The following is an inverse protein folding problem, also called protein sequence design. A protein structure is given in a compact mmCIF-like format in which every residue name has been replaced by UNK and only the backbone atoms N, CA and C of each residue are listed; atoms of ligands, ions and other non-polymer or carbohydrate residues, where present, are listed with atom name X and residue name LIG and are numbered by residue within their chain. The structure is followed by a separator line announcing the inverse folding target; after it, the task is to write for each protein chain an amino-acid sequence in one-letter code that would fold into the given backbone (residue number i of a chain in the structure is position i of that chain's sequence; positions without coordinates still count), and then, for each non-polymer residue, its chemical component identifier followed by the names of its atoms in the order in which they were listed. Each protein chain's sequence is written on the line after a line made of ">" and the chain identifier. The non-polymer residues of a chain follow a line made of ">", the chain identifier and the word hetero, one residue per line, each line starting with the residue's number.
data_IF_964721771775
#
_entry.id   IF_964721771775
#
_cell.length_a   1.000
_cell.length_b   1.000
_cell.length_c   1.000
_cell.angle_alpha   90.00
_cell.angle_beta   90.00
_cell.angle_gamma   90.00
#
_symmetry.space_group_name_H-M   'P 1'
#
loop_
_entity.id
_entity.type
_entity.pdbx_description
1 polymer ?
#
# COMPACT_ATOMS: atom_id res chain seq x y z
N UNK A 1 1.23 8.79 -13.92
CA UNK A 1 2.34 7.89 -13.66
C UNK A 1 3.41 8.58 -13.14
N UNK A 2 3.38 8.62 -12.06
CA UNK A 2 4.77 9.04 -11.33
C UNK A 2 6.18 8.15 -11.92
N UNK A 3 7.35 9.60 -11.47
CA UNK A 3 8.71 9.02 -12.46
C UNK A 3 8.57 7.30 -11.94
N UNK A 4 9.86 6.60 -12.44
CA UNK A 4 10.18 5.24 -12.04
C UNK A 4 10.71 5.07 -9.89
N UNK A 5 11.19 6.48 -9.95
CA UNK A 5 11.62 6.33 -8.23
C UNK A 5 10.16 6.71 -7.30
N UNK A 6 8.81 7.11 -7.93
CA UNK A 6 7.85 7.74 -7.41
C UNK A 6 7.17 8.78 -7.34
N UNK A 7 8.06 9.72 -7.80
CA UNK A 7 7.93 11.14 -7.66
C UNK A 7 6.80 11.81 -8.93
N UNK A 8 5.91 12.46 -8.25
CA UNK A 8 5.27 13.97 -9.28
C UNK A 8 6.10 14.56 -9.83
N UNK A 9 6.89 14.99 -9.08
CA UNK A 9 8.14 16.68 -9.34
C UNK A 9 9.23 16.03 -8.64
N UNK A 10 10.38 15.78 -9.19
CA UNK A 10 11.58 15.45 -8.90
C UNK A 10 12.25 16.98 -9.42
N UNK A 11 12.84 17.88 -8.31
CA UNK A 11 13.74 19.03 -8.30
C UNK A 11 12.97 19.87 -9.80
N UNK A 12 11.56 19.99 -9.66
CA UNK A 12 10.81 21.01 -10.28
C UNK A 12 11.04 22.52 -9.46
N UNK A 13 11.43 23.71 -10.47
CA UNK A 13 11.30 25.42 -10.48
C UNK A 13 9.71 25.36 -9.58
N UNK A 14 10.03 26.35 -8.12
CA UNK A 14 8.78 26.41 -7.73
C UNK A 14 8.86 28.56 -8.07
N UNK A 15 7.42 28.78 -8.35
CA UNK A 15 7.07 30.33 -8.57
C UNK A 15 7.03 30.84 -6.82
N UNK A 16 7.44 31.60 -6.74
CA UNK A 16 7.34 32.21 -5.88
C UNK A 16 7.39 33.99 -5.62
N UNK A 17 6.22 34.60 -5.12
CA UNK A 17 5.93 35.65 -5.16
C UNK A 17 7.11 36.09 -4.61
N UNK A 18 7.53 37.40 -5.38
CA UNK A 18 8.44 38.12 -4.85
C UNK A 18 10.07 37.78 -4.48
N UNK A 19 10.73 36.72 -5.24
CA UNK A 19 12.43 36.25 -4.87
C UNK A 19 12.74 36.99 -6.04
N UNK A 20 14.37 37.78 -5.22
CA UNK A 20 15.42 37.94 -6.07
C UNK A 20 15.94 37.59 -7.13
N UNK A 21 16.76 37.96 -7.58
CA UNK A 21 17.31 37.12 -8.90
C UNK A 21 18.23 35.94 -8.38
N UNK A 22 18.93 35.77 -7.53
CA UNK A 22 20.35 35.44 -6.90
C UNK A 22 19.83 33.75 -6.03
N UNK A 23 18.73 33.43 -6.03
CA UNK A 23 18.56 31.93 -5.74
C UNK A 23 17.58 31.35 -6.18
N UNK A 24 17.62 29.69 -6.74
CA UNK A 24 16.65 28.97 -7.56
C UNK A 24 16.11 28.01 -5.89
N UNK A 25 14.84 28.26 -6.50
CA UNK A 25 13.79 27.06 -5.24
C UNK A 25 13.23 25.99 -5.86
N UNK A 26 13.62 24.85 -6.16
CA UNK A 26 13.47 23.55 -6.63
C UNK A 26 12.45 22.98 -4.72
N UNK A 27 11.58 21.88 -6.00
CA UNK A 27 10.43 21.28 -4.93
C UNK A 27 10.95 19.39 -5.50
N UNK A 28 11.13 19.00 -4.62
CA UNK A 28 10.79 17.65 -5.06
C UNK A 28 9.86 17.03 -3.99
N UNK A 29 8.65 16.25 -4.29
CA UNK A 29 7.61 15.60 -4.27
C UNK A 29 7.22 14.54 -4.44
N UNK A 30 7.07 13.59 -3.53
CA UNK A 30 6.62 12.41 -3.53
C UNK A 30 5.30 11.84 -2.85
N UNK A 31 4.68 11.62 -3.61
CA UNK A 31 2.75 11.43 -2.72
C UNK A 31 2.50 9.88 -1.96
N UNK A 32 3.51 8.97 -2.38
CA UNK A 32 3.33 7.36 -2.12
C UNK A 32 4.46 7.02 -1.39
N UNK A 33 5.35 7.50 -1.48
CA UNK A 33 6.80 6.74 -0.79
C UNK A 33 7.60 7.83 -0.45
N UNK A 34 8.26 8.17 0.93
CA UNK A 34 8.89 8.45 1.60
C UNK A 34 10.29 8.59 1.02
N UNK A 35 10.55 9.65 0.80
CA UNK A 35 11.79 9.49 0.59
C UNK A 35 13.13 10.67 1.29
N UNK A 36 14.63 10.62 1.20
CA UNK A 36 15.15 11.17 1.81
C UNK A 36 16.33 11.80 0.92
N UNK A 37 16.59 13.28 1.56
CA UNK A 37 17.30 14.11 -0.07
C UNK A 37 18.52 14.31 0.62
N UNK A 38 19.58 14.98 0.48
CA UNK A 38 20.04 13.76 -0.67
C UNK A 38 20.09 12.70 -0.45
N UNK A 39 20.40 11.75 -1.37
CA UNK A 39 20.61 10.02 -0.68
C UNK A 39 21.74 9.72 -0.15
N UNK A 40 22.88 10.54 0.08
CA UNK A 40 24.32 9.62 0.48
C UNK A 40 23.99 10.22 2.03
N UNK A 41 23.36 11.80 2.49
CA UNK A 41 23.51 12.75 3.33
C UNK A 41 22.26 12.51 4.40
N UNK A 42 22.75 11.50 5.39
CA UNK A 42 21.77 11.21 6.51
C UNK A 42 21.56 12.43 7.42
N UNK A 43 22.34 13.75 7.72
CA UNK A 43 21.93 14.86 8.46
C UNK A 43 21.47 16.07 7.54
N UNK A 44 20.61 15.81 7.38
CA UNK A 44 19.32 17.22 5.89
C UNK A 44 18.49 16.84 6.83
N UNK A 45 17.49 17.93 6.68
CA UNK A 45 16.00 17.99 6.95
C UNK A 45 15.22 17.33 6.35
N UNK A 46 15.48 17.19 5.23
CA UNK A 46 14.80 16.18 4.40
C UNK A 46 14.67 14.33 4.12
N UNK A 47 14.58 14.24 5.63
CA UNK A 47 15.11 12.73 5.52
C UNK A 47 13.19 12.22 5.97
N UNK A 48 13.10 11.03 5.18
CA UNK A 48 11.95 10.81 5.35
C UNK A 48 10.76 11.41 5.12
N UNK A 49 10.97 11.97 4.03
CA UNK A 49 9.59 13.52 3.63
C UNK A 49 8.73 13.19 2.67
N UNK A 50 7.91 13.80 2.59
CA UNK A 50 6.90 13.79 1.39
C UNK A 50 7.10 14.83 0.66
N UNK A 51 7.70 16.44 0.99
CA UNK A 51 8.13 16.85 -0.19
C UNK A 51 9.12 17.55 0.86
N UNK A 52 10.26 17.87 -0.10
CA UNK A 52 11.71 18.72 0.11
C UNK A 52 11.75 20.26 -0.66
N UNK A 53 12.13 21.01 -0.06
CA UNK A 53 12.04 22.13 -0.84
C UNK A 53 14.16 22.30 -0.94
N UNK A 54 14.55 22.47 -2.04
CA UNK A 54 15.75 22.83 -2.00
C UNK A 54 16.41 24.53 -2.99
N UNK A 55 16.73 25.09 -1.83
CA UNK A 55 17.38 26.30 -1.87
C UNK A 55 18.83 26.44 -2.61
N UNK A 56 19.03 26.47 -4.01
CA UNK A 56 20.38 27.21 -4.54
C UNK A 56 20.97 28.33 -4.38
N UNK A 57 22.05 28.49 -3.55
CA UNK A 57 22.54 29.72 -4.00
C UNK A 57 24.15 29.77 -4.80
N UNK A 58 23.90 30.73 -5.52
CA UNK A 58 25.06 30.77 -6.48
C UNK A 58 25.95 32.04 -5.69
N UNK A 59 27.02 30.90 -4.60
CA UNK A 59 28.06 32.07 -4.17
C UNK A 59 29.60 31.95 -4.54
N UNK A 60 30.57 32.51 -5.10
CA UNK A 60 31.53 32.45 -4.87
C UNK A 60 32.02 30.87 -5.85
N UNK A 61 31.48 30.89 -7.30
CA UNK A 61 31.68 29.79 -8.04
C UNK A 61 30.96 28.39 -7.37
N UNK A 62 30.53 28.61 -6.47
CA UNK A 62 29.95 27.21 -5.89
C UNK A 62 28.49 27.35 -5.64
N UNK A 63 28.03 26.16 -5.74
CA UNK A 63 26.63 25.49 -5.40
C UNK A 63 26.81 25.49 -4.08
N UNK A 64 25.79 26.54 -2.97
CA UNK A 64 25.21 25.81 -1.94
C UNK A 64 23.85 25.41 -2.08
N UNK A 65 23.47 24.37 -1.34
CA UNK A 65 22.14 23.76 -1.55
C UNK A 65 21.56 23.69 0.31
N UNK A 66 20.75 24.75 0.17
CA UNK A 66 19.80 23.96 1.75
C UNK A 66 18.56 23.58 1.47
N UNK A 67 18.26 22.67 2.18
CA UNK A 67 16.86 21.24 2.53
C UNK A 67 16.26 21.45 3.08
N UNK A 68 14.94 21.94 2.85
CA UNK A 68 14.08 22.37 4.08
C UNK A 68 12.82 21.33 3.96
N UNK A 69 12.68 20.52 4.81
CA UNK A 69 11.25 19.44 5.18
C UNK A 69 10.59 20.79 5.07
N UNK A 70 9.81 19.65 3.77
CA UNK A 70 8.15 20.95 3.35
C UNK A 70 7.03 19.81 4.18
N UNK A 71 6.92 18.51 4.53
CA UNK A 71 5.90 17.91 5.41
C UNK A 71 6.47 16.13 4.83
N UNK A 72 5.79 15.73 5.95
CA UNK A 72 5.85 14.33 6.15
C UNK A 72 4.68 13.01 5.96
N UNK A 73 5.04 12.14 5.49
CA UNK A 73 3.93 10.94 4.88
C UNK A 73 3.32 10.83 6.31
N UNK A 74 3.97 11.08 7.70
CA UNK A 74 3.42 10.62 8.89
C UNK A 74 2.32 11.05 9.53
N UNK A 75 1.31 11.41 9.53
CA UNK A 75 0.05 12.01 10.46
C UNK A 75 -0.67 12.27 9.48
N UNK A 76 -0.56 12.32 8.11
CA UNK A 76 -1.30 13.03 6.63
C UNK A 76 -2.83 12.81 6.94
N UNK A 77 -3.35 14.07 6.82
CA UNK A 77 -5.06 14.86 6.70
C UNK A 77 -5.36 14.23 5.42
N UNK A 78 -6.31 13.80 5.13
CA UNK A 78 -7.06 13.44 4.02
C UNK A 78 -8.60 14.22 3.94
N UNK A 79 -8.96 15.21 3.51
CA UNK A 79 -9.97 15.58 3.37
C UNK A 79 -10.94 15.42 2.00
N UNK A 80 -11.61 15.34 1.89
CA UNK A 80 -12.95 15.04 0.54
C UNK A 80 -13.55 15.75 0.60
N UNK A 81 -13.57 16.95 -0.71
CA UNK A 81 -14.79 17.87 -0.83
C UNK A 81 -16.09 17.33 -1.86
N UNK A 82 -17.07 17.06 -1.55
CA UNK A 82 -18.27 16.87 -2.08
C UNK A 82 -18.05 17.22 -3.16
N UNK A 83 -18.53 18.67 -3.08
CA UNK A 83 -19.12 19.90 -4.02
C UNK A 83 -18.14 20.09 -5.02
N UNK A 84 -16.44 20.14 -4.97
CA UNK A 84 -15.85 20.38 -5.41
C UNK A 84 -15.08 19.39 -6.50
N UNK A 85 -15.61 17.80 -5.92
CA UNK A 85 -14.82 16.45 -6.19
C UNK A 85 -13.48 16.66 -6.27
N UNK A 86 -12.41 16.65 -5.50
CA UNK A 86 -11.69 17.20 -4.95
C UNK A 86 -10.87 16.56 -3.71
N UNK A 87 -9.68 15.74 -3.65
CA UNK A 87 -9.66 15.10 -2.75
C UNK A 87 -8.23 15.86 -2.26
N UNK A 88 -8.30 16.51 -1.20
CA UNK A 88 -6.81 17.11 -0.50
C UNK A 88 -6.36 16.51 0.29
N UNK A 89 -4.74 16.45 0.37
CA UNK A 89 -3.94 15.82 1.26
C UNK A 89 -2.97 16.84 1.92
N UNK A 90 -3.10 16.83 3.67
CA UNK A 90 -2.10 18.17 4.07
C UNK A 90 -0.95 16.86 4.78
N UNK A 91 0.34 17.68 4.43
CA UNK A 91 1.51 16.99 4.89
C UNK A 91 1.68 18.09 6.27
N UNK A 92 1.92 17.61 6.98
CA UNK A 92 2.49 18.14 7.95
C UNK A 92 3.73 18.22 8.85
N UNK A 93 4.08 19.18 9.50
CA UNK A 93 5.19 19.16 10.18
C UNK A 93 5.60 18.64 11.49
N UNK A 94 6.50 18.66 12.15
CA UNK A 94 7.11 18.01 13.27
C UNK A 94 5.64 18.60 14.05
N UNK A 95 5.55 20.00 14.10
CA UNK A 95 4.44 20.81 15.41
C UNK A 95 3.10 20.69 14.36
N UNK A 96 2.94 19.42 14.07
CA UNK A 96 1.97 19.05 13.61
C UNK A 96 0.76 20.33 12.59
N UNK A 97 1.71 21.20 12.00
CA UNK A 97 1.12 22.23 10.97
C UNK A 97 1.36 21.96 9.79
N UNK A 98 -0.01 22.01 9.13
CA UNK A 98 0.27 21.66 7.73
C UNK A 98 1.38 22.48 6.98
N UNK A 99 2.11 22.16 6.24
CA UNK A 99 3.74 22.78 5.40
C UNK A 99 3.21 22.58 4.14
N UNK A 100 2.48 21.60 3.62
CA UNK A 100 1.81 21.03 2.19
C UNK A 100 1.08 20.86 2.04
N UNK A 101 -0.17 21.07 1.39
CA UNK A 101 -1.24 20.69 0.50
C UNK A 101 -1.17 20.32 -0.35
N UNK A 102 -1.87 19.42 -0.85
CA UNK A 102 -2.15 18.89 -2.44
C UNK A 102 -3.33 18.43 -2.67
N UNK A 103 -3.87 19.34 -3.82
CA UNK A 103 -5.30 18.91 -4.09
C UNK A 103 -5.43 18.24 -5.15
N UNK A 104 -5.77 16.96 -5.35
CA UNK A 104 -6.21 16.52 -6.51
C UNK A 104 -7.32 16.21 -6.99
N UNK A 105 -7.23 16.95 -8.31
CA UNK A 105 -8.40 17.17 -9.40
C UNK A 105 -8.73 15.80 -10.27
N UNK A 106 -9.70 15.16 -10.39
CA UNK A 106 -10.07 14.67 -10.92
C UNK A 106 -9.65 14.89 -12.54
N UNK A 107 -9.47 14.28 -13.59
CA UNK A 107 -9.20 15.04 -15.34
C UNK A 107 -8.96 13.41 -15.64
N UNK A 108 -10.36 12.86 -16.32
CA UNK A 108 -10.19 11.62 -16.89
C UNK A 108 -9.14 11.87 -18.90
N UNK A 109 -9.53 12.79 -18.90
CA UNK A 109 -8.38 13.46 -20.42
C UNK A 109 -7.58 13.10 -20.56
N UNK A 110 -6.60 12.81 -19.05
CA UNK A 110 -5.18 12.73 -19.33
C UNK A 110 -4.81 11.26 -18.84
N UNK A 111 -3.84 10.76 -19.50
CA UNK A 111 -3.21 9.35 -19.29
C UNK A 111 -2.16 9.04 -17.78
N UNK A 112 -2.02 10.57 -17.48
CA UNK A 112 -0.96 10.52 -16.34
C UNK A 112 -1.27 11.53 -14.78
N UNK A 113 -1.19 11.52 -13.74
CA UNK A 113 -1.03 12.76 -12.83
C UNK A 113 0.13 13.20 -13.35
N UNK A 114 -0.14 14.39 -13.19
CA UNK A 114 0.85 15.66 -13.03
C UNK A 114 0.83 16.75 -11.80
N UNK A 115 1.74 17.09 -11.50
CA UNK A 115 1.65 18.94 -11.09
C UNK A 115 1.00 19.91 -12.18
N UNK A 116 0.05 20.67 -12.50
CA UNK A 116 -0.66 21.61 -12.95
C UNK A 116 0.12 23.17 -12.35
N UNK A 117 -0.11 23.26 -10.91
CA UNK A 117 0.44 24.44 -10.59
C UNK A 117 0.90 24.03 -9.08
N UNK A 118 1.64 25.47 -8.91
CA UNK A 118 2.41 24.80 -7.10
C UNK A 118 3.04 26.24 -7.01
N UNK A 119 2.42 26.81 -5.93
CA UNK A 119 2.47 28.36 -5.23
C UNK A 119 2.92 27.71 -3.81
N UNK A 120 4.27 28.93 -3.67
CA UNK A 120 4.57 29.07 -2.39
C UNK A 120 4.75 30.66 -1.68
N UNK A 121 4.14 30.39 -0.75
CA UNK A 121 3.55 31.81 0.06
C UNK A 121 5.11 31.39 1.55
N UNK A 122 4.78 32.84 2.06
CA UNK A 122 5.29 33.14 3.20
C UNK A 122 4.58 32.58 4.26
N UNK A 123 3.25 32.75 4.51
CA UNK A 123 2.68 32.34 5.64
C UNK A 123 1.17 31.55 5.58
N UNK A 124 1.51 30.83 3.83
CA UNK A 124 0.88 29.88 3.44
C UNK A 124 1.35 28.85 3.93
N UNK A 125 0.65 27.00 3.55
CA UNK A 125 1.20 25.98 3.34
C UNK A 125 1.64 26.03 2.11
N UNK A 126 3.01 25.40 1.35
CA UNK A 126 2.76 24.95 -0.04
C UNK A 126 1.60 24.61 -0.57
N UNK A 127 1.04 25.11 -1.37
CA UNK A 127 -0.34 24.14 -2.20
C UNK A 127 0.10 23.47 -3.83
N UNK A 128 -0.45 22.22 -3.91
CA UNK A 128 0.20 21.56 -5.38
C UNK A 128 -1.39 20.85 -5.73
N UNK A 129 -1.03 21.63 -7.15
CA UNK A 129 -2.37 21.47 -7.49
C UNK A 129 -1.48 20.15 -8.39
N UNK A 130 -2.99 19.01 -8.25
CA UNK A 130 -2.76 17.88 -9.28
C UNK A 130 -3.52 17.37 -9.79
N UNK A 131 -3.78 17.39 -11.36
CA UNK A 131 -4.39 16.34 -12.07
C UNK A 131 -4.02 15.44 -12.37
N UNK A 132 -5.16 14.17 -12.23
CA UNK A 132 -4.74 12.70 -12.15
C UNK A 132 -5.99 11.84 -12.52
N UNK A 133 -5.83 11.02 -13.97
CA UNK A 133 -6.94 10.38 -13.82
C UNK A 133 -7.47 9.25 -12.42
N UNK A 134 -6.45 8.70 -11.85
CA UNK A 134 -6.69 8.25 -10.42
C UNK A 134 -7.69 8.81 -9.71
N UNK A 135 -7.88 10.18 -9.46
CA UNK A 135 -8.56 11.18 -8.50
C UNK A 135 -10.27 10.94 -9.10
N UNK A 136 -10.65 10.38 -10.58
CA UNK A 136 -11.61 10.46 -11.15
C UNK A 136 -12.52 8.75 -10.43
N UNK A 137 -13.72 8.82 -10.67
CA UNK A 137 -14.36 7.67 -9.79
C UNK A 137 -13.83 6.31 -10.51
N UNK A 138 -13.98 5.11 -10.04
CA UNK A 138 -13.42 4.08 -11.28
C UNK A 138 -12.42 4.08 -11.83
N UNK A 139 -11.59 5.16 -11.90
CA UNK A 139 -10.33 4.90 -13.01
C UNK A 139 -9.44 4.48 -12.86
N UNK A 140 -9.10 4.29 -11.40
CA UNK A 140 -7.49 3.70 -11.09
C UNK A 140 -8.19 2.71 -10.11
N UNK A 141 -9.39 1.72 -10.42
CA UNK A 141 -9.32 0.39 -9.36
C UNK A 141 -7.63 -0.03 -9.03
N UNK A 142 -7.48 -0.10 -7.58
CA UNK A 142 -6.35 -0.88 -7.33
C UNK A 142 -6.72 -2.01 -8.20
N UNK A 143 -5.69 -2.74 -9.02
CA UNK A 143 -5.68 -3.69 -9.98
C UNK A 143 -6.20 -5.15 -9.12
N UNK A 144 -7.26 -5.58 -9.62
CA UNK A 144 -8.23 -6.60 -8.91
C UNK A 144 -7.19 -7.86 -8.81
N UNK A 145 -7.19 -8.57 -7.82
CA UNK A 145 -6.46 -9.85 -7.55
C UNK A 145 -6.36 -10.75 -9.13
N UNK A 146 -5.37 -10.59 -9.87
CA UNK A 146 -5.28 -11.03 -10.87
C UNK A 146 -5.80 -13.13 -10.41
N UNK A 147 -7.03 -13.12 -11.75
CA UNK A 147 -7.44 -14.43 -11.65
C UNK A 147 -6.18 -15.51 -11.59
N UNK A 148 -4.92 -15.73 -11.88
CA UNK A 148 -4.01 -16.18 -11.49
C UNK A 148 -3.65 -16.57 -10.32
N UNK A 149 -3.56 -14.76 -9.46
CA UNK A 149 -3.46 -15.10 -8.09
C UNK A 149 -4.74 -15.65 -7.23
N UNK A 150 -5.52 -15.37 -7.83
CA UNK A 150 -6.72 -15.79 -7.28
C UNK A 150 -6.27 -17.95 -7.56
N UNK A 151 -6.61 -18.00 -8.02
CA UNK A 151 -5.84 -19.78 -8.46
C UNK A 151 -4.97 -19.66 -7.52
N UNK A 152 -3.75 -19.10 -7.77
CA UNK A 152 -2.47 -19.76 -6.68
C UNK A 152 -2.91 -19.69 -5.51
N UNK A 153 -3.23 -19.17 -4.64
CA UNK A 153 -4.08 -19.17 -3.29
C UNK A 153 -5.01 -20.28 -3.16
N UNK A 154 -5.98 -20.53 -3.99
CA UNK A 154 -6.83 -21.77 -3.91
C UNK A 154 -6.24 -22.90 -4.24
N UNK A 155 -5.38 -23.08 -4.95
CA UNK A 155 -4.12 -24.20 -5.35
C UNK A 155 -3.30 -24.62 -3.77
N UNK A 156 -2.82 -23.50 -3.58
CA UNK A 156 -1.95 -23.66 -2.46
C UNK A 156 -2.78 -23.94 -0.71
N UNK A 157 -3.98 -23.29 -0.69
CA UNK A 157 -4.63 -23.66 0.55
C UNK A 157 -5.48 -25.46 0.02
N UNK A 158 -5.28 -25.21 -1.08
CA UNK A 158 -5.97 -27.05 -0.95
C UNK A 158 -4.88 -27.99 -1.17
N UNK A 159 -3.70 -27.71 -1.34
CA UNK A 159 -2.82 -28.60 -1.22
C UNK A 159 -2.26 -28.52 0.48
N UNK A 160 -2.27 -27.74 0.88
CA UNK A 160 -2.05 -27.43 2.57
C UNK A 160 -2.57 -28.15 3.45
N UNK A 161 -4.53 -27.88 2.91
CA UNK A 161 -5.20 -28.64 3.85
C UNK A 161 -5.33 -30.57 3.31
N UNK A 162 -4.90 -30.86 1.84
CA UNK A 162 -4.68 -32.06 2.01
C UNK A 162 -3.22 -32.64 2.77
N UNK A 163 -2.46 -32.21 2.63
CA UNK A 163 -1.39 -32.50 3.45
C UNK A 163 -1.73 -32.46 5.37
N UNK A 164 -2.30 -31.78 5.56
CA UNK A 164 -2.34 -31.72 6.81
C UNK A 164 -3.70 -32.89 7.21
N UNK A 165 -4.89 -32.93 5.95
CA UNK A 165 -5.85 -33.85 6.69
C UNK A 165 -4.99 -35.39 6.47
N UNK A 166 -3.82 -35.54 5.34
CA UNK A 166 -3.44 -36.15 5.04
C UNK A 166 -2.28 -36.92 6.14
N UNK A 167 -1.48 -35.95 6.71
CA UNK A 167 -0.61 -36.38 7.99
C UNK A 167 -1.62 -36.44 9.24
N UNK A 168 -2.79 -36.10 9.26
CA UNK A 168 -3.72 -36.14 10.62
C UNK A 168 -4.26 -37.65 10.61
N UNK A 169 -4.71 -37.87 8.93
CA UNK A 169 -5.46 -39.15 9.09
C UNK A 169 -4.74 -40.63 8.77
N UNK A 170 -3.32 -40.40 8.55
CA UNK A 170 -2.32 -41.28 8.39
C UNK A 170 -1.20 -41.31 9.71
N UNK A 171 -1.46 -42.05 10.74
CA UNK A 171 -0.37 -42.45 11.39
C UNK A 171 0.89 -43.76 11.06
N UNK A 172 1.93 -43.42 10.81
CA UNK A 172 2.67 -44.69 10.97
C UNK A 172 3.01 -45.30 11.88
N UNK A 173 2.97 -46.57 11.47
CA UNK A 173 3.33 -47.70 12.82
C UNK A 173 4.11 -48.58 12.34
N UNK A 174 5.20 -48.86 13.19
CA UNK A 174 6.53 -49.44 13.17
C UNK A 174 5.71 -51.54 13.50
N UNK A 175 6.15 -52.17 12.63
CA UNK A 175 5.53 -53.65 12.47
C UNK A 175 6.98 -54.26 12.46
N UNK A 176 7.05 -55.86 12.89
CA UNK A 176 8.25 -55.98 12.69
C UNK A 176 8.81 -56.63 11.21
N UNK A 177 7.56 -56.14 10.28
CA UNK A 177 8.00 -56.04 8.28
C UNK A 177 8.63 -55.11 8.49
N UNK A 178 8.48 -53.34 9.03
CA UNK A 178 8.75 -52.49 8.30
C UNK A 178 7.67 -51.20 8.97
N UNK A 179 7.73 -50.40 7.99
CA UNK A 179 7.07 -49.08 8.71
C UNK A 179 5.99 -49.25 8.14
N UNK A 180 4.10 -49.51 8.69
CA UNK A 180 3.19 -49.29 7.92
C UNK A 180 2.66 -47.94 8.56
N UNK A 181 1.60 -47.80 7.40
CA UNK A 181 0.84 -46.28 7.13
C UNK A 181 -0.84 -47.26 7.39
N UNK A 182 -1.44 -47.09 9.39
CA UNK A 182 -2.92 -46.78 8.87
C UNK A 182 -3.23 -45.90 8.74
N UNK A 183 -5.10 -46.03 8.26
CA UNK A 183 -5.69 -44.96 8.61
C UNK A 183 -6.16 -45.02 10.58
N UNK A 184 -5.73 -43.29 10.66
CA UNK A 184 -6.68 -43.14 12.31
C UNK A 184 -8.10 -43.57 12.43
N UNK A 185 -8.16 -44.27 12.99
CA UNK A 185 -9.70 -45.03 13.35
C UNK A 185 -11.01 -43.40 13.45
N UNK A 186 -10.36 -42.74 14.39
CA UNK A 186 -11.13 -41.22 15.37
C UNK A 186 -11.41 -40.45 14.18
N UNK A 187 -10.59 -40.46 12.90
CA UNK A 187 -10.96 -39.07 12.04
C UNK A 187 -11.73 -40.07 10.84
N UNK A 188 -11.92 -40.92 11.21
CA UNK A 188 -12.40 -41.42 9.60
C UNK A 188 -14.26 -41.59 10.18
N UNK A 189 -14.17 -42.02 11.96
CA UNK A 189 -15.60 -42.38 12.73
C UNK A 189 -16.18 -41.23 12.60
N UNK A 190 -15.12 -40.15 12.88
CA UNK A 190 -15.59 -38.70 13.15
C UNK A 190 -16.99 -38.01 11.58
N UNK A 191 -16.19 -38.60 10.54
CA UNK A 191 -16.39 -38.08 9.04
C UNK A 191 -17.76 -38.81 8.66
N UNK A 192 -17.99 -40.45 9.04
CA UNK A 192 -18.61 -40.75 8.73
C UNK A 192 -20.43 -40.74 9.13
N UNK A 193 -19.90 -40.21 10.74
CA UNK A 193 -20.73 -39.63 11.81
C UNK A 193 -21.63 -38.68 10.98
N UNK A 194 -20.82 -37.25 10.80
CA UNK A 194 -20.90 -36.54 10.48
C UNK A 194 -22.13 -36.66 8.48
N UNK A 195 -21.47 -37.18 8.30
CA UNK A 195 -21.94 -37.50 7.35
C UNK A 195 -23.23 -38.40 6.70
N UNK A 196 -23.79 -39.55 8.31
CA UNK A 196 -24.92 -39.78 8.67
C UNK A 196 -25.90 -38.79 9.42
N UNK A 197 -25.80 -37.46 10.16
CA UNK A 197 -26.52 -37.08 10.86
C UNK A 197 -27.01 -35.74 9.69
N UNK A 198 -26.73 -35.65 8.80
CA UNK A 198 -27.28 -34.53 7.53
C UNK A 198 -28.02 -35.25 6.64
N UNK A 199 -28.76 -36.43 6.94
CA UNK A 199 -29.59 -37.32 6.92
C UNK A 199 -30.97 -36.64 7.43
N UNK A 200 -31.88 -36.17 6.65
CA UNK A 200 -32.88 -36.03 7.68
C UNK A 200 -33.75 -37.36 8.30
N UNK A 201 -33.66 -37.23 9.28
CA UNK A 201 -34.48 -38.36 10.24
C UNK A 201 -35.92 -39.11 9.40
N UNK A 202 -35.42 -40.57 8.17
CA UNK A 202 -36.38 -41.31 8.08
C UNK A 202 -35.71 -42.76 9.45
N UNK A 203 -36.46 -42.67 10.52
CA UNK A 203 -36.81 -44.17 11.16
C UNK A 203 -36.83 -44.64 10.19
N UNK A 204 -35.77 -46.07 10.15
CA UNK A 204 -36.07 -47.46 9.68
C UNK A 204 -34.50 -47.93 10.63
N UNK A 205 -34.94 -49.05 11.46
CA UNK A 205 -34.05 -50.19 12.07
C UNK A 205 -33.39 -51.01 10.92
N UNK A 206 -32.42 -50.86 11.47
CA UNK A 206 -31.70 -52.53 11.30
C UNK A 206 -29.50 -51.66 11.21
N UNK A 207 -28.93 -52.48 12.11
CA UNK A 207 -27.89 -53.27 12.22
C UNK A 207 -26.71 -52.05 12.91
N UNK A 208 -26.20 -52.19 14.13
CA UNK A 208 -25.55 -51.25 14.90
C UNK A 208 -24.01 -52.13 14.55
N UNK A 209 -22.94 -52.24 13.63
CA UNK A 209 -21.74 -52.53 13.32
C UNK A 209 -21.13 -51.32 14.39
N UNK A 210 -20.38 -52.53 15.55
CA UNK A 210 -19.58 -52.07 16.63
C UNK A 210 -18.72 -51.37 16.22
N UNK A 211 -18.50 -49.95 16.25
CA UNK A 211 -16.77 -49.70 16.98
C UNK A 211 -16.28 -49.82 18.35
N UNK A 212 -16.01 -50.92 18.60
CA UNK A 212 -15.15 -50.94 20.06
C UNK A 212 -13.97 -51.30 20.11
N UNK A 213 -13.55 -49.82 20.77
CA UNK A 213 -12.37 -50.11 21.78
C UNK A 213 -10.62 -50.80 20.82
#
# INVERSE_FOLDING_TARGET
>A
MEDADGFLGHLKPVSVDNTSASAEILLSFSPCQPFSQPEELTETDCINVAACLVIRHHRLNRYINHYISYGRHEKNEFHYNDTLKMLSVSYLSHDEQPLTVVHYHCNPNQSASFIRDQSLSAKEPLQIWVESPCACPNACAMGDLGLGTIFLIILSLSAAAYFILGLCALRPFRSSSGVQISPEHSVWCMICYLCTERRPERRHYADVTHCER
#
